data_IF_314707769855
#
_entry.id   IF_314707769855
#
_cell.length_a   1.000
_cell.length_b   1.000
_cell.length_c   1.000
_cell.angle_alpha   90.00
_cell.angle_beta   90.00
_cell.angle_gamma   90.00
#
_symmetry.space_group_name_H-M   'P 1'
#
loop_
_entity.id
_entity.type
_entity.pdbx_description
1 polymer ?
#
# COMPACT_ATOMS: atom_id res chain seq x y z
N UNK A 1 -12.99 33.76 -12.56
CA UNK A 1 -14.30 34.15 -12.61
C UNK A 1 -14.96 34.27 -11.46
N UNK A 2 -15.05 34.77 -10.84
CA UNK A 2 -15.29 35.18 -9.39
C UNK A 2 -16.84 34.73 -9.22
N UNK A 3 -16.67 34.40 -7.93
CA UNK A 3 -18.67 33.14 -7.48
C UNK A 3 -19.70 34.53 -7.95
N UNK A 4 -20.27 33.91 -8.82
CA UNK A 4 -21.77 34.47 -8.88
C UNK A 4 -22.45 33.82 -7.78
N UNK A 5 -22.81 34.54 -6.78
CA UNK A 5 -23.68 34.08 -5.49
C UNK A 5 -25.13 34.30 -6.35
N UNK A 6 -25.31 32.98 -6.66
CA UNK A 6 -26.47 32.99 -7.30
C UNK A 6 -27.66 32.94 -5.94
N UNK A 7 -28.67 33.35 -6.23
CA UNK A 7 -29.47 33.89 -5.17
C UNK A 7 -29.92 32.24 -4.70
N UNK A 8 -30.26 32.53 -3.48
CA UNK A 8 -31.16 30.95 -3.02
C UNK A 8 -32.19 30.33 -3.72
N UNK A 9 -33.16 31.68 -3.75
CA UNK A 9 -34.40 31.47 -4.73
C UNK A 9 -34.24 30.75 -6.42
N UNK A 10 -33.01 31.11 -6.64
CA UNK A 10 -32.90 30.72 -8.29
C UNK A 10 -32.38 28.89 -8.05
N UNK A 11 -31.67 28.52 -6.83
CA UNK A 11 -31.12 27.24 -6.14
C UNK A 11 -32.68 26.54 -5.99
N UNK A 12 -33.87 27.03 -5.73
CA UNK A 12 -35.03 26.40 -5.50
C UNK A 12 -35.73 25.99 -6.93
N UNK A 13 -35.87 27.08 -8.55
CA UNK A 13 -35.68 26.90 -9.50
C UNK A 13 -34.70 26.06 -9.97
N UNK A 14 -34.10 25.46 -9.77
CA UNK A 14 -33.29 24.93 -10.15
C UNK A 14 -33.28 22.86 -9.87
N UNK A 15 -33.58 23.29 -9.03
CA UNK A 15 -34.02 21.81 -8.05
C UNK A 15 -34.65 21.14 -8.88
N UNK A 16 -35.77 21.27 -9.90
CA UNK A 16 -36.49 20.50 -10.56
C UNK A 16 -35.76 20.29 -11.97
N UNK A 17 -34.67 21.14 -12.40
CA UNK A 17 -34.03 20.89 -13.78
C UNK A 17 -32.81 19.56 -13.53
N UNK A 18 -32.70 18.45 -14.92
CA UNK A 18 -31.94 17.93 -14.84
C UNK A 18 -30.32 18.29 -14.06
N UNK A 19 -29.80 17.08 -13.34
CA UNK A 19 -28.49 18.06 -12.85
C UNK A 19 -27.63 18.26 -14.42
N UNK A 20 -27.90 17.50 -16.03
CA UNK A 20 -27.03 17.85 -16.83
C UNK A 20 -27.94 17.63 -18.33
N UNK A 21 -27.81 18.90 -19.14
CA UNK A 21 -29.07 18.83 -20.12
C UNK A 21 -28.49 17.36 -20.97
N UNK A 22 -30.07 17.04 -21.46
CA UNK A 22 -30.17 15.85 -21.82
C UNK A 22 -29.19 16.50 -24.03
N UNK A 23 -28.29 15.25 -24.34
CA UNK A 23 -27.95 15.18 -25.66
C UNK A 23 -29.13 15.55 -26.84
N UNK A 24 -29.23 16.29 -27.76
CA UNK A 24 -30.37 16.54 -29.23
C UNK A 24 -30.90 15.24 -28.81
N UNK A 25 -32.43 14.93 -28.98
CA UNK A 25 -33.61 14.30 -29.28
C UNK A 25 -34.20 13.17 -28.18
N UNK A 26 -33.24 13.74 -26.82
CA UNK A 26 -33.54 12.62 -25.55
C UNK A 26 -34.52 13.74 -24.93
N UNK A 27 -35.76 13.38 -24.35
CA UNK A 27 -36.46 14.51 -23.45
C UNK A 27 -36.54 13.08 -22.26
N UNK A 28 -36.08 13.61 -21.21
CA UNK A 28 -35.66 13.23 -19.72
C UNK A 28 -36.93 12.05 -19.07
N UNK A 29 -37.28 10.97 -19.04
CA UNK A 29 -37.99 10.36 -18.21
C UNK A 29 -37.83 10.54 -16.54
N UNK A 30 -38.39 11.91 -16.07
CA UNK A 30 -38.08 11.49 -14.62
C UNK A 30 -38.97 10.68 -13.70
N UNK A 31 -39.98 9.81 -14.05
CA UNK A 31 -41.20 9.05 -13.15
C UNK A 31 -40.63 7.44 -13.58
N UNK A 32 -39.64 7.38 -14.29
CA UNK A 32 -39.33 6.03 -14.59
C UNK A 32 -37.75 6.15 -15.31
N UNK A 33 -37.10 6.40 -14.73
CA UNK A 33 -35.86 6.58 -14.49
C UNK A 33 -35.45 5.12 -15.05
N UNK A 34 -34.68 5.00 -16.06
CA UNK A 34 -33.68 3.48 -16.70
C UNK A 34 -32.89 3.43 -15.45
N UNK A 35 -32.46 2.00 -15.21
CA UNK A 35 -31.52 2.25 -14.37
C UNK A 35 -30.77 1.24 -15.52
N UNK A 36 -29.49 1.68 -15.46
CA UNK A 36 -28.61 1.25 -16.58
C UNK A 36 -27.38 0.67 -15.54
N UNK A 37 -27.00 -0.50 -16.57
CA UNK A 37 -25.85 -1.38 -15.65
C UNK A 37 -26.49 -2.51 -14.58
N UNK A 38 -27.56 -2.40 -14.03
CA UNK A 38 -27.97 -2.99 -12.62
C UNK A 38 -27.27 -2.37 -11.24
N UNK A 39 -27.31 -3.13 -10.44
CA UNK A 39 -26.76 -2.46 -9.31
C UNK A 39 -25.32 -3.79 -9.22
N UNK A 40 -24.66 -3.62 -10.00
CA UNK A 40 -23.10 -4.38 -10.57
C UNK A 40 -22.13 -3.72 -9.50
N UNK A 41 -21.99 -2.73 -9.25
CA UNK A 41 -21.34 -2.27 -7.67
C UNK A 41 -21.93 -2.98 -6.70
N UNK A 42 -22.80 -3.14 -6.37
CA UNK A 42 -22.80 -3.61 -5.13
C UNK A 42 -22.75 -4.97 -4.90
N UNK A 43 -23.10 -5.46 -6.49
CA UNK A 43 -22.60 -7.11 -6.56
C UNK A 43 -20.73 -7.34 -6.57
N UNK A 44 -20.29 -6.62 -7.54
CA UNK A 44 -18.74 -6.40 -6.94
C UNK A 44 -18.16 -6.58 -5.79
N UNK A 45 -18.86 -5.33 -5.01
CA UNK A 45 -18.38 -5.04 -3.24
C UNK A 45 -18.45 -6.18 -2.82
N UNK A 46 -19.82 -7.33 -3.19
CA UNK A 46 -20.07 -7.90 -1.84
C UNK A 46 -19.37 -9.31 -2.58
N UNK A 47 -18.97 -9.71 -3.44
CA UNK A 47 -18.03 -10.70 -3.79
C UNK A 47 -16.68 -10.11 -3.10
N UNK A 48 -16.08 -9.09 -3.45
CA UNK A 48 -14.90 -8.86 -2.69
C UNK A 48 -15.18 -8.95 -1.57
N UNK A 49 -15.65 -8.16 -0.53
CA UNK A 49 -15.48 -8.30 0.65
C UNK A 49 -15.45 -9.86 1.15
N UNK A 50 -16.68 -10.70 0.93
CA UNK A 50 -16.31 -12.15 1.01
C UNK A 50 -14.86 -12.63 0.70
N UNK A 51 -14.48 -12.38 -0.52
CA UNK A 51 -12.93 -12.86 -0.68
C UNK A 51 -11.98 -12.42 0.40
N UNK A 52 -11.77 -11.18 0.73
CA UNK A 52 -11.01 -10.24 1.49
C UNK A 52 -11.07 -10.95 2.73
N UNK A 53 -12.44 -11.38 3.22
CA UNK A 53 -12.56 -11.93 4.69
C UNK A 53 -11.64 -12.96 4.80
N UNK A 54 -11.87 -14.19 4.17
CA UNK A 54 -11.74 -15.10 3.44
C UNK A 54 -10.37 -15.18 3.51
N UNK A 55 -9.38 -14.22 2.41
CA UNK A 55 -8.25 -14.68 2.53
C UNK A 55 -7.38 -13.47 3.78
N UNK A 56 -7.85 -12.63 4.28
CA UNK A 56 -7.42 -11.85 5.11
C UNK A 56 -7.43 -12.94 6.36
N UNK A 57 -8.07 -13.41 6.71
CA UNK A 57 -9.06 -14.85 7.85
C UNK A 57 -7.55 -15.57 7.67
N UNK A 58 -7.24 -16.37 6.35
CA UNK A 58 -6.18 -17.45 6.39
C UNK A 58 -4.58 -16.81 6.64
N UNK A 59 -4.70 -15.51 6.31
CA UNK A 59 -3.66 -14.73 6.72
C UNK A 59 -3.19 -14.59 8.11
N UNK A 60 -3.89 -14.15 9.18
CA UNK A 60 -4.27 -13.79 10.13
C UNK A 60 -4.00 -14.83 10.84
N UNK A 61 -4.42 -16.13 10.60
CA UNK A 61 -4.84 -17.05 11.64
C UNK A 61 -3.32 -18.17 10.90
N UNK A 62 -2.61 -17.83 9.81
CA UNK A 62 -1.42 -18.24 9.79
C UNK A 62 -0.51 -17.88 10.49
N UNK A 63 -0.61 -16.10 10.50
CA UNK A 63 0.92 -15.55 11.43
C UNK A 63 0.33 -15.55 12.97
N UNK A 64 -0.71 -16.12 13.39
CA UNK A 64 -1.05 -16.10 14.58
C UNK A 64 -0.43 -17.93 15.54
N UNK A 65 -0.56 -18.42 14.64
CA UNK A 65 -0.66 -19.27 14.43
C UNK A 65 1.05 -20.27 14.52
N UNK A 66 1.88 -20.02 13.69
CA UNK A 66 2.72 -20.39 13.20
C UNK A 66 3.84 -19.25 13.65
N UNK A 67 4.53 -18.34 13.36
CA UNK A 67 5.30 -17.44 13.60
C UNK A 67 5.26 -16.59 14.83
N UNK A 68 4.72 -16.34 15.28
CA UNK A 68 4.19 -15.32 16.29
C UNK A 68 5.18 -14.06 16.16
N UNK A 69 5.12 -13.28 15.54
CA UNK A 69 6.11 -12.23 15.09
C UNK A 69 5.61 -11.56 14.26
N UNK A 70 5.19 -10.13 14.55
CA UNK A 70 4.64 -9.04 13.87
C UNK A 70 5.60 -8.68 12.99
N UNK A 71 5.48 -8.40 11.91
CA UNK A 71 6.21 -7.63 10.90
C UNK A 71 5.40 -6.30 10.38
N UNK A 72 6.39 -5.20 9.93
CA UNK A 72 5.91 -4.27 9.44
C UNK A 72 5.08 -4.46 7.95
N UNK A 73 5.13 -5.05 7.29
CA UNK A 73 4.25 -5.66 6.45
C UNK A 73 2.34 -5.64 6.56
N UNK A 74 2.46 -6.58 8.38
CA UNK A 74 1.29 -7.19 8.50
C UNK A 74 0.23 -5.58 8.85
N UNK A 75 1.12 -4.24 9.11
CA UNK A 75 0.47 -3.51 9.49
C UNK A 75 0.31 -2.91 8.02
N UNK A 76 0.77 -2.62 7.23
CA UNK A 76 0.64 -1.84 6.01
C UNK A 76 -0.83 -3.03 5.56
N UNK A 77 -0.42 -4.08 5.59
CA UNK A 77 -1.92 -4.99 4.36
C UNK A 77 -3.18 -4.52 6.07
N UNK A 78 -2.89 -4.55 6.87
CA UNK A 78 -4.67 -4.29 7.59
C UNK A 78 -4.88 -2.66 7.43
N UNK A 79 -4.41 -2.16 7.67
CA UNK A 79 -4.57 -0.49 6.85
C UNK A 79 -4.72 -0.17 5.51
N UNK A 80 -4.47 -1.08 4.85
CA UNK A 80 -4.67 -1.39 3.12
C UNK A 80 -6.31 -2.01 3.12
N UNK A 81 -6.71 -3.31 3.95
CA UNK A 81 -7.98 -3.69 3.92
C UNK A 81 -8.76 -3.01 4.86
N UNK A 82 -8.47 -1.98 5.56
CA UNK A 82 -9.59 -1.19 6.37
C UNK A 82 -10.05 -0.15 5.32
N UNK A 83 -8.90 0.87 5.05
CA UNK A 83 -9.00 1.40 3.52
C UNK A 83 -10.11 1.22 2.43
N UNK A 84 -9.70 -0.24 1.73
CA UNK A 84 -10.49 -0.93 1.17
C UNK A 84 -11.99 -1.26 1.40
N UNK A 85 -12.52 -1.59 2.54
CA UNK A 85 -13.50 -1.70 3.19
C UNK A 85 -13.88 -0.38 3.21
N UNK A 86 -13.46 0.31 3.30
CA UNK A 86 -14.26 2.08 3.90
C UNK A 86 -14.69 2.38 2.71
N UNK A 87 -13.78 2.03 1.60
CA UNK A 87 -14.41 2.23 0.25
C UNK A 87 -15.38 1.49 -0.63
N UNK A 88 -15.04 0.08 -0.38
CA UNK A 88 -16.15 -0.35 -0.98
C UNK A 88 -17.73 -0.04 0.20
N UNK A 89 -17.59 -0.11 1.10
CA UNK A 89 -18.87 0.70 2.03
C UNK A 89 -19.38 2.03 1.41
N UNK A 90 -18.16 3.01 1.14
CA UNK A 90 -19.04 4.32 0.71
C UNK A 90 -19.12 4.23 -0.77
N UNK A 91 -19.16 3.42 -1.78
CA UNK A 91 -19.70 2.89 -2.84
C UNK A 91 -21.38 2.16 -2.68
N UNK A 92 -21.28 1.11 -2.28
CA UNK A 92 -22.13 0.41 -2.03
C UNK A 92 -23.58 1.26 -1.17
N UNK A 93 -23.27 2.21 -0.69
CA UNK A 93 -23.77 3.60 -0.26
C UNK A 93 -24.43 4.58 -1.28
N UNK A 94 -23.53 4.63 -2.13
CA UNK A 94 -23.54 5.49 -3.16
C UNK A 94 -24.53 4.91 -4.26
N UNK A 95 -23.86 3.26 -4.38
CA UNK A 95 -25.14 2.57 -5.43
C UNK A 95 -26.58 2.64 -4.92
N UNK A 96 -26.94 2.67 -3.66
CA UNK A 96 -28.27 2.38 -2.83
C UNK A 96 -28.89 4.04 -3.17
N UNK A 97 -28.18 4.56 -2.76
CA UNK A 97 -28.81 5.96 -2.42
C UNK A 97 -28.60 6.79 -3.24
N UNK A 98 -27.45 6.98 -4.15
CA UNK A 98 -27.03 7.90 -5.29
C UNK A 98 -27.58 7.76 -6.57
N UNK A 99 -27.43 8.47 -7.53
CA UNK A 99 -28.24 8.49 -8.75
C UNK A 99 -27.21 7.85 -9.43
N UNK A 100 -26.22 6.91 -9.25
CA UNK A 100 -25.38 5.90 -9.91
C UNK A 100 -26.41 4.99 -10.76
N UNK A 101 -26.48 4.89 -12.08
CA UNK A 101 -26.75 3.89 -12.47
C UNK A 101 -28.33 4.24 -13.29
N UNK A 102 -28.38 5.75 -12.96
CA UNK A 102 -29.05 6.19 -13.70
C UNK A 102 -28.17 7.60 -14.84
N UNK A 103 -29.16 8.05 -15.71
CA UNK A 103 -28.83 8.95 -17.15
C UNK A 103 -28.82 10.22 -16.46
N UNK A 104 -27.42 11.02 -16.50
CA UNK A 104 -27.08 12.02 -15.45
C UNK A 104 -28.23 13.61 -15.67
N UNK A 105 -28.95 13.15 -16.95
CA UNK A 105 -30.10 14.04 -17.18
C UNK A 105 -31.37 13.49 -16.85
N UNK A 106 -31.46 12.27 -16.74
CA UNK A 106 -32.59 12.34 -15.40
C UNK A 106 -32.55 11.96 -13.88
N UNK A 107 -31.94 12.50 -13.70
CA UNK A 107 -31.52 12.85 -11.99
C UNK A 107 -31.56 14.49 -11.89
N UNK A 108 -33.11 14.22 -10.95
CA UNK A 108 -33.31 15.85 -10.21
C UNK A 108 -32.18 16.38 -9.75
N UNK A 109 -31.71 17.53 -9.89
CA UNK A 109 -31.27 18.48 -8.58
C UNK A 109 -31.23 17.73 -7.51
N UNK A 110 -32.34 17.98 -6.71
CA UNK A 110 -33.27 17.77 -5.53
C UNK A 110 -32.71 16.10 -4.98
N UNK A 111 -32.79 15.33 -6.09
CA UNK A 111 -32.38 14.10 -5.54
C UNK A 111 -31.01 13.78 -5.28
N UNK A 112 -29.97 14.89 -5.51
CA UNK A 112 -28.86 14.86 -5.12
C UNK A 112 -28.38 15.86 -3.71
N UNK A 113 -28.81 15.31 -2.69
CA UNK A 113 -28.21 15.66 -1.61
C UNK A 113 -27.10 15.59 -0.78
N UNK A 114 -26.92 16.19 0.07
CA UNK A 114 -25.55 16.93 0.88
C UNK A 114 -24.88 15.13 1.10
N UNK A 115 -25.15 14.60 2.00
CA UNK A 115 -24.59 13.35 2.00
C UNK A 115 -24.04 12.71 1.04
N UNK A 116 -24.88 13.06 -0.23
CA UNK A 116 -24.37 12.49 -1.68
C UNK A 116 -22.74 12.68 -1.98
N UNK A 117 -23.10 14.14 -2.20
CA UNK A 117 -21.82 14.85 -2.29
C UNK A 117 -20.76 14.58 -1.48
N UNK A 118 -20.69 14.54 0.02
CA UNK A 118 -20.12 14.45 0.91
C UNK A 118 -19.26 12.97 0.49
N UNK A 119 -19.84 12.38 0.48
CA UNK A 119 -19.56 10.80 0.44
C UNK A 119 -18.87 10.85 -0.80
N UNK A 120 -19.04 11.06 -2.14
CA UNK A 120 -18.24 11.17 -3.21
C UNK A 120 -17.07 11.99 -3.16
N UNK A 121 -17.26 12.84 -2.24
CA UNK A 121 -15.74 13.76 -2.44
C UNK A 121 -14.67 12.72 -1.34
N UNK A 122 -15.24 12.14 -0.38
CA UNK A 122 -14.27 11.29 0.43
C UNK A 122 -14.34 10.33 -0.17
N UNK A 123 -15.12 9.68 -0.81
CA UNK A 123 -14.86 8.23 -1.55
C UNK A 123 -13.57 8.48 -2.48
N UNK A 124 -13.52 9.59 -3.03
CA UNK A 124 -12.28 10.23 -3.87
C UNK A 124 -10.77 10.40 -3.04
N UNK A 125 -11.23 10.40 -2.20
CA UNK A 125 -10.09 10.97 -1.33
C UNK A 125 -9.18 9.60 -0.80
N UNK A 126 -10.24 8.35 -0.52
CA UNK A 126 -9.85 7.27 0.21
C UNK A 126 -9.41 6.69 -1.02
N UNK A 127 -10.36 6.30 -1.72
CA UNK A 127 -9.98 5.66 -3.19
C UNK A 127 -8.47 5.47 -3.44
N UNK A 128 -7.63 6.88 -3.22
CA UNK A 128 -6.23 7.30 -3.55
C UNK A 128 -4.93 6.84 -2.59
N UNK A 129 -5.80 6.92 -0.91
CA UNK A 129 -4.86 6.53 -0.49
C UNK A 129 -5.23 4.53 -0.10
N UNK A 130 -6.06 4.42 -0.90
CA UNK A 130 -6.32 2.53 -0.72
C UNK A 130 -5.31 2.13 -1.80
N UNK A 131 -5.18 2.60 -2.97
CA UNK A 131 -4.21 2.27 -4.55
C UNK A 131 -2.88 2.47 -3.78
N UNK A 132 -2.52 3.19 -3.32
CA UNK A 132 -1.01 4.00 -2.46
C UNK A 132 -0.62 2.73 -1.70
N UNK A 133 -1.32 2.58 -0.91
CA UNK A 133 -1.53 1.24 0.30
C UNK A 133 -1.42 0.11 0.16
N UNK A 134 -2.08 -0.77 -0.93
CA UNK A 134 -1.95 -1.82 -1.67
C UNK A 134 -0.48 -1.52 -2.35
N UNK A 135 -0.24 -0.78 -3.07
CA UNK A 135 1.00 -0.86 -3.92
C UNK A 135 2.44 -0.93 -3.05
N UNK A 136 1.95 -0.03 -2.05
CA UNK A 136 3.29 -0.03 -1.02
C UNK A 136 2.98 -1.40 -0.16
N UNK A 137 1.94 -2.16 0.15
CA UNK A 137 2.46 -3.56 0.67
C UNK A 137 2.82 -4.70 -0.34
N UNK A 138 2.44 -5.01 -1.46
CA UNK A 138 3.29 -5.27 -2.36
C UNK A 138 4.63 -5.22 -2.75
N UNK A 139 5.07 -4.00 -2.68
CA UNK A 139 6.45 -3.25 -2.72
C UNK A 139 7.28 -3.96 -1.39
N UNK A 140 6.61 -3.71 -0.25
CA UNK A 140 7.09 -3.98 0.95
C UNK A 140 7.35 -5.37 1.02
N UNK A 141 6.10 -6.32 0.64
CA UNK A 141 6.24 -7.37 0.59
C UNK A 141 7.42 -8.56 -0.46
N UNK A 142 7.67 -7.51 -1.10
CA UNK A 142 9.01 -8.38 -2.62
C UNK A 142 10.14 -7.56 -1.80
N UNK A 143 10.40 -6.57 -1.07
CA UNK A 143 11.62 -6.14 -0.42
C UNK A 143 11.75 -7.22 0.53
N UNK A 144 10.93 -7.64 1.34
CA UNK A 144 10.60 -8.91 2.62
C UNK A 144 11.01 -10.09 1.92
N UNK A 145 10.98 -10.44 0.82
CA UNK A 145 10.78 -11.92 0.05
C UNK A 145 12.32 -11.61 -0.36
N UNK A 146 12.96 -10.80 -0.97
CA UNK A 146 14.38 -10.54 -1.30
C UNK A 146 15.30 -10.12 -0.78
N UNK A 147 14.98 -10.32 0.59
CA UNK A 147 16.38 -9.30 1.78
C UNK A 147 17.53 -9.69 1.26
N UNK A 148 18.20 -10.53 0.65
CA UNK A 148 19.71 -10.56 0.32
C UNK A 148 20.01 -9.86 -0.70
N UNK A 149 19.30 -9.03 -1.70
CA UNK A 149 19.29 -9.08 -2.77
C UNK A 149 19.21 -6.81 -2.70
N UNK A 150 20.40 -6.88 -2.75
CA UNK A 150 20.51 -5.10 -2.56
C UNK A 150 19.80 -4.04 -4.10
N UNK A 151 19.64 -5.00 -5.09
CA UNK A 151 19.21 -4.02 -6.08
C UNK A 151 17.64 -3.60 -6.40
N UNK A 152 16.98 -5.05 -5.92
CA UNK A 152 15.57 -5.36 -5.53
C UNK A 152 15.14 -4.04 -4.40
N UNK A 153 15.94 -3.85 -3.37
CA UNK A 153 15.71 -3.16 -2.24
C UNK A 153 15.50 -1.18 -2.56
N UNK A 154 16.37 -1.38 -3.70
CA UNK A 154 16.54 0.21 -3.95
C UNK A 154 15.06 0.44 -4.75
N UNK A 155 14.55 -0.28 -5.97
CA UNK A 155 14.04 -0.71 -6.49
C UNK A 155 12.46 -0.49 -6.03
N UNK A 156 12.22 -1.24 -4.75
CA UNK A 156 11.21 -0.99 -3.96
C UNK A 156 11.04 -0.12 -3.49
N UNK A 157 12.21 0.65 -3.05
CA UNK A 157 11.94 2.13 -1.58
C UNK A 157 11.84 3.26 -2.89
N UNK A 158 12.24 2.73 -4.06
CA UNK A 158 11.93 4.05 -5.73
C UNK A 158 10.51 3.69 -5.84
N UNK A 159 9.76 2.60 -5.91
CA UNK A 159 8.22 2.16 -6.64
C UNK A 159 7.46 2.71 -5.33
N UNK A 160 8.22 2.69 -4.13
CA UNK A 160 6.88 3.23 -2.76
C UNK A 160 7.29 4.68 -2.65
N UNK A 161 8.08 5.25 -3.19
CA UNK A 161 8.86 7.33 -2.94
C UNK A 161 8.00 7.88 -4.12
N UNK A 162 8.04 7.16 -5.49
CA UNK A 162 7.45 7.19 -6.79
C UNK A 162 5.85 7.53 -6.72
N UNK A 163 5.47 6.08 -6.36
CA UNK A 163 4.04 5.88 -5.97
C UNK A 163 3.29 6.69 -5.22
N UNK A 164 3.81 6.68 -3.75
CA UNK A 164 3.59 7.80 -2.69
C UNK A 164 3.46 9.50 -3.57
N UNK A 165 4.86 9.69 -3.85
CA UNK A 165 4.74 11.27 -4.68
C UNK A 165 3.48 11.49 -5.88
N UNK A 166 3.60 10.22 -6.36
CA UNK A 166 1.85 10.66 -7.36
C UNK A 166 0.76 10.42 -6.70
N UNK A 167 0.27 9.27 -6.09
CA UNK A 167 -1.18 9.56 -5.50
C UNK A 167 -1.23 10.68 -4.69
N UNK A 168 -0.16 10.81 -3.85
CA UNK A 168 -0.28 12.24 -2.79
C UNK A 168 -0.81 13.56 -3.48
N UNK A 169 0.12 13.70 -4.65
CA UNK A 169 -0.35 15.18 -5.91
C UNK A 169 -1.24 14.44 -6.39
N UNK A 170 -1.84 14.00 -6.59
CA UNK A 170 -3.16 13.50 -7.03
C UNK A 170 -3.75 14.04 -6.54
N UNK A 171 -4.46 13.20 -5.05
CA UNK A 171 -4.92 13.92 -3.50
C UNK A 171 -4.90 14.84 -3.45
N UNK A 172 -3.67 16.42 -3.53
CA UNK A 172 -3.85 17.54 -3.18
C UNK A 172 -4.25 18.38 -3.95
N UNK A 173 -4.45 17.83 -5.82
CA UNK A 173 -4.95 18.30 -6.97
C UNK A 173 -6.16 18.10 -7.02
N UNK A 174 -7.05 17.07 -6.23
CA UNK A 174 -8.95 16.45 -6.44
C UNK A 174 -9.18 17.41 -5.15
N UNK A 175 -8.50 17.61 -3.94
CA UNK A 175 -9.14 18.68 -3.06
C UNK A 175 -9.36 19.86 -3.81
N UNK A 176 -7.92 20.52 -4.05
CA UNK A 176 -8.06 22.03 -4.15
C UNK A 176 -8.91 22.26 -5.42
N UNK A 177 -9.08 21.77 -6.37
CA UNK A 177 -10.06 21.80 -7.07
C UNK A 177 -11.79 21.70 -7.20
N UNK A 178 -12.06 20.67 -6.38
CA UNK A 178 -13.23 19.75 -6.47
C UNK A 178 -13.63 20.29 -4.87
N UNK A 179 -12.92 21.51 -3.74
CA UNK A 179 -13.39 21.61 -2.59
C UNK A 179 -14.76 22.33 -2.71
N UNK A 180 -15.66 21.92 -1.62
CA UNK A 180 -16.84 23.19 -1.37
C UNK A 180 -16.67 24.51 -1.92
N UNK A 181 -16.95 25.60 -2.84
CA UNK A 181 -16.85 27.25 -2.57
C UNK A 181 -18.19 27.25 -1.79
N UNK A 182 -17.70 28.46 -1.13
CA UNK A 182 -18.62 29.10 -0.25
C UNK A 182 -19.45 28.79 0.86
N UNK A 183 -18.88 27.38 1.65
CA UNK A 183 -19.46 26.86 2.96
C UNK A 183 -19.68 25.83 2.91
N UNK A 184 -20.17 25.14 3.86
CA UNK A 184 -20.92 23.71 4.30
C UNK A 184 -21.94 23.28 3.78
N UNK A 185 -23.00 24.12 3.15
CA UNK A 185 -24.59 23.61 2.76
C UNK A 185 -24.33 22.92 1.50
N UNK A 186 -25.13 22.35 1.33
CA UNK A 186 -25.58 21.53 0.02
C UNK A 186 -25.21 22.67 -1.72
N UNK A 187 -25.42 23.44 -1.14
CA UNK A 187 -25.50 24.20 -2.39
C UNK A 187 -23.51 24.56 -3.01
N UNK A 188 -22.97 24.76 -1.81
CA UNK A 188 -21.29 24.60 -1.77
C UNK A 188 -20.64 23.83 -2.39
N UNK A 189 -21.30 22.80 -1.76
CA UNK A 189 -20.70 21.11 -2.17
C UNK A 189 -20.82 21.24 -4.02
N UNK A 190 -22.09 21.49 -3.81
CA UNK A 190 -22.57 21.62 -5.91
C UNK A 190 -21.79 22.41 -6.38
N UNK A 191 -21.69 23.44 -6.02
CA UNK A 191 -21.04 24.30 -6.82
C UNK A 191 -19.14 24.15 -6.60
N UNK A 192 -18.80 23.39 -5.58
CA UNK A 192 -17.58 22.71 -5.90
C UNK A 192 -17.71 21.69 -7.05
N UNK A 193 -17.96 20.71 -6.75
CA UNK A 193 -18.09 19.70 -7.83
C UNK A 193 -18.78 20.02 -9.30
N UNK A 194 -19.82 20.95 -9.66
CA UNK A 194 -19.86 21.51 -10.65
C UNK A 194 -19.03 22.80 -11.20
N UNK A 195 -17.52 22.98 -10.53
CA UNK A 195 -17.11 24.07 -11.02
C UNK A 195 -16.61 23.32 -12.56
N UNK A 196 -15.71 24.00 -13.61
CA UNK A 196 -15.40 23.76 -14.34
C UNK A 196 -13.86 23.23 -13.84
N UNK A 197 -13.84 23.59 -12.73
CA UNK A 197 -12.27 22.88 -12.82
C UNK A 197 -12.50 21.58 -11.91
N UNK A 198 -13.69 20.99 -11.97
CA UNK A 198 -13.35 19.88 -11.47
C UNK A 198 -14.61 18.90 -12.02
N UNK A 199 -15.45 19.47 -12.93
CA UNK A 199 -16.12 18.98 -13.51
C UNK A 199 -16.33 19.38 -14.93
N UNK A 200 -15.79 20.26 -15.54
CA UNK A 200 -15.70 20.53 -17.09
C UNK A 200 -14.86 20.08 -17.84
N UNK A 201 -15.70 19.89 -19.08
CA UNK A 201 -14.91 18.84 -20.31
C UNK A 201 -13.68 19.15 -20.96
N UNK A 202 -13.38 20.16 -20.19
CA UNK A 202 -11.85 20.52 -20.65
C UNK A 202 -10.81 20.46 -19.16
N UNK A 203 -11.55 20.22 -17.87
CA UNK A 203 -10.75 20.69 -16.87
C UNK A 203 -9.49 19.86 -16.44
N UNK A 204 -8.49 20.34 -15.62
CA UNK A 204 -7.56 19.35 -15.22
C UNK A 204 -7.77 17.80 -14.73
N UNK A 205 -8.67 17.83 -13.73
CA UNK A 205 -9.16 17.02 -13.27
C UNK A 205 -9.55 15.35 -14.29
N UNK A 206 -10.15 15.87 -15.44
CA UNK A 206 -10.10 14.60 -16.83
C UNK A 206 -8.90 13.99 -16.55
N UNK A 207 -8.20 14.95 -17.51
CA UNK A 207 -6.47 14.48 -18.01
C UNK A 207 -6.49 13.53 -16.81
N UNK A 208 -6.07 14.38 -15.79
CA UNK A 208 -4.96 14.01 -14.63
C UNK A 208 -5.92 12.41 -14.11
N UNK A 209 -7.30 12.33 -14.78
CA UNK A 209 -7.78 10.91 -13.89
C UNK A 209 -7.01 10.10 -15.29
N UNK A 210 -6.83 10.49 -16.75
CA UNK A 210 -6.32 9.59 -17.38
C UNK A 210 -4.75 9.09 -17.25
N UNK A 211 -4.31 10.57 -16.70
CA UNK A 211 -3.06 10.22 -16.47
C UNK A 211 -2.60 9.18 -15.40
N UNK A 212 -3.69 9.43 -14.17
CA UNK A 212 -3.57 8.28 -13.23
C UNK A 212 -3.62 6.61 -13.60
N UNK A 213 -4.57 6.65 -14.23
CA UNK A 213 -5.06 5.47 -15.04
C UNK A 213 -3.51 4.98 -15.70
N UNK A 214 -2.87 5.75 -16.62
CA UNK A 214 -1.80 5.21 -17.45
C UNK A 214 -0.61 4.95 -16.08
N UNK A 215 -0.47 5.73 -15.12
CA UNK A 215 0.70 5.37 -13.88
C UNK A 215 0.19 4.03 -13.24
N UNK A 216 -1.36 4.23 -13.10
CA UNK A 216 -1.51 2.79 -12.12
C UNK A 216 -1.27 1.97 -13.36
N UNK A 217 -1.45 1.33 -14.49
CA UNK A 217 -0.66 0.18 -15.44
C UNK A 217 0.41 0.06 -15.05
N UNK A 218 1.05 1.45 -15.24
CA UNK A 218 2.48 1.63 -15.87
C UNK A 218 3.19 0.46 -14.05
N UNK A 219 2.52 1.16 -12.96
CA UNK A 219 3.29 0.95 -11.67
C UNK A 219 2.90 -0.56 -11.15
N UNK A 220 1.92 -1.22 -11.59
CA UNK A 220 1.69 -2.80 -11.61
C UNK A 220 2.08 -3.35 -12.55
N UNK A 221 2.68 -2.65 -14.29
CA UNK A 221 3.73 -4.10 -14.65
C UNK A 221 5.13 -3.71 -14.06
N UNK A 222 5.77 -2.46 -13.58
CA UNK A 222 7.02 -2.23 -12.73
C UNK A 222 6.60 -2.98 -11.60
N UNK A 223 5.75 -2.93 -10.39
CA UNK A 223 5.85 -4.28 -9.39
C UNK A 223 5.98 -5.42 -9.90
N UNK A 224 5.35 -6.11 -11.27
CA UNK A 224 5.36 -7.28 -11.33
C UNK A 224 6.99 -7.99 -12.42
N UNK A 225 7.35 -6.90 -12.60
CA UNK A 225 8.69 -7.32 -13.45
C UNK A 225 9.90 -6.91 -12.47
N UNK A 226 10.01 -6.33 -10.84
CA UNK A 226 10.82 -6.74 -10.05
C UNK A 226 11.24 -8.21 -9.57
N UNK A 227 10.57 -8.47 -9.28
CA UNK A 227 11.05 -10.04 -9.20
C UNK A 227 11.60 -10.90 -9.75
N UNK A 228 11.00 -10.74 -11.46
CA UNK A 228 11.61 -11.67 -12.61
C UNK A 228 12.96 -11.81 -12.66
N UNK A 229 14.18 -11.03 -12.72
CA UNK A 229 15.32 -11.17 -12.68
C UNK A 229 16.14 -11.81 -12.03
N UNK A 230 15.43 -11.63 -10.38
CA UNK A 230 16.00 -12.87 -8.98
C UNK A 230 15.26 -13.81 -9.27
N UNK A 231 14.13 -14.09 -9.72
CA UNK A 231 13.70 -15.40 -9.65
C UNK A 231 14.38 -16.28 -10.96
N UNK A 232 14.97 -15.66 -12.23
CA UNK A 232 15.66 -16.13 -12.98
C UNK A 232 16.78 -17.20 -13.00
N UNK A 233 17.57 -15.87 -11.99
CA UNK A 233 18.85 -16.15 -11.21
C UNK A 233 19.13 -17.73 -9.99
N UNK A 234 17.60 -17.53 -9.44
CA UNK A 234 17.62 -18.52 -8.63
C UNK A 234 17.44 -20.26 -8.67
N UNK A 235 18.13 -20.79 -8.22
CA UNK A 235 17.93 -22.52 -8.05
C UNK A 235 17.14 -23.00 -7.66
N UNK A 236 15.74 -22.83 -7.89
CA UNK A 236 14.52 -23.16 -6.77
C UNK A 236 14.49 -24.73 -7.29
N UNK A 237 13.83 -25.33 -6.44
CA UNK A 237 13.22 -26.87 -6.22
C UNK A 237 11.99 -26.90 -6.73
N UNK A 238 11.66 -27.80 -7.59
CA UNK A 238 10.25 -28.11 -8.35
C UNK A 238 8.79 -27.41 -7.40
N UNK A 239 8.69 -27.77 -6.41
CA UNK A 239 7.44 -27.66 -5.89
C UNK A 239 7.57 -26.15 -4.99
N UNK A 240 8.54 -25.35 -4.96
CA UNK A 240 9.02 -23.84 -4.89
C UNK A 240 8.17 -23.09 -6.33
N UNK A 241 8.57 -23.64 -7.35
CA UNK A 241 8.48 -23.23 -8.91
C UNK A 241 6.95 -23.07 -8.73
N UNK A 242 5.87 -23.83 -8.23
CA UNK A 242 4.53 -23.99 -8.26
C UNK A 242 4.13 -22.59 -7.56
N UNK A 243 4.09 -22.45 -6.54
CA UNK A 243 4.11 -21.04 -5.62
C UNK A 243 4.54 -19.83 -6.58
N UNK A 244 5.56 -19.87 -7.20
CA UNK A 244 6.46 -18.53 -7.60
C UNK A 244 5.02 -18.52 -8.96
N UNK A 245 4.99 -19.32 -9.41
CA UNK A 245 4.19 -19.44 -10.92
C UNK A 245 2.68 -18.98 -10.41
N UNK A 246 2.48 -19.25 -9.01
CA UNK A 246 0.87 -18.50 -8.85
C UNK A 246 0.94 -17.16 -8.80
N UNK A 247 1.81 -16.97 -7.82
CA UNK A 247 1.93 -15.44 -7.71
C UNK A 247 2.48 -14.51 -9.04
N UNK A 248 3.11 -15.08 -9.45
CA UNK A 248 3.14 -14.39 -10.84
C UNK A 248 1.93 -14.06 -11.87
N UNK A 249 1.53 -15.31 -12.27
CA UNK A 249 0.00 -15.13 -12.69
C UNK A 249 -1.26 -14.13 -11.83
N UNK A 250 -1.39 -14.49 -10.63
CA UNK A 250 -2.52 -13.53 -10.33
C UNK A 250 -1.96 -11.97 -10.36
N UNK A 251 -0.40 -11.91 -10.52
CA UNK A 251 -0.02 -10.54 -10.72
C UNK A 251 -0.05 -10.05 -12.13
N UNK A 252 0.08 -10.86 -12.84
CA UNK A 252 -0.75 -10.64 -14.49
C UNK A 252 -2.09 -10.32 -14.40
N UNK A 253 -2.63 -11.18 -14.34
CA UNK A 253 -4.08 -11.11 -13.88
C UNK A 253 -4.35 -9.50 -13.45
N UNK A 254 -4.04 -9.21 -11.98
CA UNK A 254 -4.09 -7.67 -12.12
C UNK A 254 -3.42 -6.97 -13.19
N UNK A 255 -2.35 -6.77 -13.57
CA UNK A 255 -2.38 -5.98 -14.86
C UNK A 255 -3.33 -5.83 -15.55
N UNK A 256 -3.93 -6.97 -16.39
CA UNK A 256 -4.87 -7.16 -16.95
C UNK A 256 -6.39 -5.99 -16.58
N UNK A 257 -6.28 -6.32 -15.09
CA UNK A 257 -7.48 -5.80 -14.68
C UNK A 257 -7.07 -3.97 -14.44
N UNK A 258 -6.25 -3.49 -14.12
CA UNK A 258 -5.91 -2.55 -14.26
C UNK A 258 -5.70 -1.72 -15.74
N UNK A 259 -5.17 -2.51 -16.81
CA UNK A 259 -5.31 -2.00 -18.18
C UNK A 259 -7.47 -2.24 -18.50
N UNK A 260 -7.56 -3.12 -18.22
CA UNK A 260 -9.64 -2.88 -18.52
C UNK A 260 -9.97 -1.41 -17.70
N UNK A 261 -9.40 -0.98 -16.51
CA UNK A 261 -10.06 -0.49 -16.08
C UNK A 261 -9.72 0.98 -16.48
N UNK A 262 -7.92 1.14 -17.32
CA UNK A 262 -8.19 2.13 -18.00
C UNK A 262 -8.73 2.45 -18.84
N UNK A 263 -9.02 1.30 -19.89
CA UNK A 263 -9.91 1.01 -21.05
C UNK A 263 -11.24 2.01 -20.89
N UNK A 264 -11.94 1.96 -19.56
CA UNK A 264 -13.77 2.20 -19.08
C UNK A 264 -13.66 3.70 -18.56
N UNK A 265 -12.18 4.35 -18.28
CA UNK A 265 -11.21 5.76 -18.08
C UNK A 265 -11.57 6.14 -19.19
N UNK A 266 -11.21 5.93 -20.42
CA UNK A 266 -11.17 6.37 -21.67
C UNK A 266 -12.36 6.46 -22.37
N UNK A 267 -13.33 5.38 -22.36
CA UNK A 267 -14.06 5.48 -22.63
C UNK A 267 -15.52 6.53 -22.60
N UNK A 268 -15.65 6.82 -20.81
CA UNK A 268 -15.80 7.34 -19.40
C UNK A 268 -15.67 8.72 -20.22
N UNK A 269 -14.48 9.13 -20.51
CA UNK A 269 -14.41 10.29 -20.93
C UNK A 269 -14.71 10.78 -22.07
N UNK A 270 -15.11 9.92 -23.06
CA UNK A 270 -15.70 10.56 -24.11
C UNK A 270 -17.14 10.69 -24.19
N UNK A 271 -17.98 10.23 -23.55
CA UNK A 271 -19.64 10.39 -23.09
C UNK A 271 -19.35 11.61 -22.53
N UNK A 272 -20.68 11.99 -22.46
CA UNK A 272 -21.12 13.09 -21.86
C UNK A 272 -21.95 12.54 -20.55
N UNK A 273 -22.42 11.41 -20.03
CA UNK A 273 -22.94 10.94 -19.06
C UNK A 273 -22.26 9.88 -17.69
N UNK A 274 -21.79 10.90 -17.08
CA UNK A 274 -20.60 10.30 -16.21
C UNK A 274 -20.94 9.54 -15.62
N UNK A 275 -22.33 9.66 -14.77
CA UNK A 275 -23.12 8.77 -14.29
C UNK A 275 -23.22 6.95 -14.43
N UNK A 276 -23.26 6.72 -15.18
CA UNK A 276 -23.19 5.60 -16.33
C UNK A 276 -21.96 4.73 -16.44
N UNK A 277 -21.21 5.89 -17.29
CA UNK A 277 -20.00 5.36 -17.49
C UNK A 277 -18.94 5.39 -16.77
N UNK A 278 -19.15 6.39 -15.56
CA UNK A 278 -18.13 5.75 -14.15
C UNK A 278 -18.60 4.31 -13.49
N UNK A 279 -19.38 3.66 -13.67
CA UNK A 279 -19.62 2.24 -12.97
C UNK A 279 -18.85 1.02 -13.24
N UNK A 280 -18.48 0.71 -14.75
CA UNK A 280 -17.79 0.11 -15.62
C UNK A 280 -16.29 0.42 -14.92
N UNK A 281 -16.16 1.58 -14.56
CA UNK A 281 -14.32 2.07 -13.73
C UNK A 281 -14.04 1.45 -12.55
N UNK A 282 -15.55 2.32 -12.03
CA UNK A 282 -15.64 2.21 -10.41
C UNK A 282 -15.25 0.39 -10.31
N UNK A 283 -16.60 -0.52 -10.67
CA UNK A 283 -16.67 -1.58 -10.56
C UNK A 283 -14.90 -2.52 -10.68
N UNK A 284 -13.91 -2.29 -11.80
CA UNK A 284 -12.44 -2.33 -12.45
C UNK A 284 -12.08 -2.20 -11.24
N UNK A 285 -11.72 -0.78 -10.81
CA UNK A 285 -10.74 -0.52 -9.63
C UNK A 285 -10.95 -1.46 -7.99
N UNK A 286 -12.67 -1.58 -8.23
CA UNK A 286 -12.93 -2.51 -6.82
C UNK A 286 -11.88 -4.22 -6.85
N UNK A 287 -12.73 -4.62 -8.56
CA UNK A 287 -11.69 -5.98 -8.40
C UNK A 287 -9.67 -5.62 -8.79
N UNK A 288 -9.67 -4.22 -8.83
CA UNK A 288 -7.97 -4.04 -9.38
C UNK A 288 -7.32 -4.54 -7.89
N UNK A 289 -7.80 -3.52 -7.26
CA UNK A 289 -7.41 -3.62 -5.76
C UNK A 289 -7.60 -4.91 -4.56
N UNK A 290 -8.95 -5.34 -4.70
CA UNK A 290 -8.95 -6.76 -3.90
C UNK A 290 -7.92 -7.80 -4.61
N UNK A 291 -8.25 -7.97 -5.88
CA UNK A 291 -6.83 -8.83 -6.54
C UNK A 291 -5.61 -8.68 -5.99
N UNK A 292 -5.21 -7.12 -6.05
CA UNK A 292 -3.51 -6.26 -5.12
C UNK A 292 -3.70 -6.74 -3.78
N UNK A 293 -4.64 -6.87 -3.00
CA UNK A 293 -4.47 -7.63 -1.79
C UNK A 293 -4.96 -8.98 -1.43
N UNK A 294 -5.27 -9.44 -2.45
CA UNK A 294 -5.64 -11.01 -2.51
C UNK A 294 -3.96 -11.61 -2.82
N UNK A 295 -3.28 -11.22 -3.94
CA UNK A 295 -1.94 -11.51 -3.94
C UNK A 295 -1.10 -11.56 -2.95
N UNK A 296 -1.21 -10.29 -1.76
CA UNK A 296 -0.09 -10.05 -0.84
C UNK A 296 -0.26 -11.21 0.13
N UNK A 297 -1.67 -11.52 0.24
CA UNK A 297 -2.31 -12.70 1.25
C UNK A 297 -1.02 -14.12 0.68
N UNK A 298 -1.79 -14.41 -0.65
CA UNK A 298 -0.92 -15.59 -1.27
C UNK A 298 0.48 -15.76 -0.90
N UNK A 299 1.22 -14.62 -1.22
CA UNK A 299 2.42 -14.68 -1.13
C UNK A 299 2.85 -14.23 0.11
N UNK A 300 2.24 -14.07 1.32
CA UNK A 300 3.13 -14.13 2.59
C UNK A 300 2.79 -15.41 2.98
N UNK A 301 1.59 -16.32 2.66
CA UNK A 301 1.34 -17.62 2.99
C UNK A 301 2.39 -18.36 2.71
N UNK A 302 2.99 -18.29 1.25
CA UNK A 302 3.66 -18.98 0.32
C UNK A 302 5.25 -19.10 1.00
N UNK A 303 5.53 -17.69 0.95
CA UNK A 303 7.14 -17.29 2.33
C UNK A 303 6.64 -18.48 3.37
N UNK A 304 5.49 -18.12 4.04
CA UNK A 304 5.64 -18.43 5.78
C UNK A 304 5.71 -20.33 5.36
N UNK A 305 5.28 -21.01 4.15
CA UNK A 305 4.88 -22.73 4.31
C UNK A 305 6.04 -22.49 4.18
N UNK A 306 7.43 -21.98 3.62
CA UNK A 306 9.08 -22.39 3.12
C UNK A 306 9.92 -22.22 3.88
N UNK A 307 9.38 -21.31 5.13
CA UNK A 307 10.15 -21.23 6.52
C UNK A 307 9.52 -22.41 7.02
N UNK A 308 8.79 -22.40 7.34
CA UNK A 308 7.93 -23.64 8.28
C UNK A 308 8.51 -25.00 7.72
N UNK A 309 8.44 -25.24 6.58
CA UNK A 309 9.01 -26.72 5.91
C UNK A 309 10.82 -26.18 6.40
N UNK A 310 11.03 -25.77 6.30
CA UNK A 310 12.53 -25.87 6.12
C UNK A 310 12.78 -25.77 7.88
N UNK A 311 12.20 -25.48 8.94
CA UNK A 311 11.97 -25.33 10.43
C UNK A 311 11.63 -26.97 10.80
N UNK A 312 11.05 -27.70 10.14
CA UNK A 312 10.14 -28.82 10.40
C UNK A 312 11.13 -29.94 9.70
N UNK A 313 11.61 -29.70 8.67
CA UNK A 313 12.53 -30.66 7.89
C UNK A 313 13.84 -30.63 7.48
N UNK A 314 14.82 -29.98 8.47
CA UNK A 314 15.94 -29.46 8.26
C UNK A 314 16.87 -30.93 7.80
N UNK A 315 16.75 -32.10 7.16
CA UNK A 315 17.09 -33.13 6.70
C UNK A 315 17.20 -33.38 5.29
N UNK A 316 15.73 -32.41 4.64
CA UNK A 316 15.65 -32.48 3.47
C UNK A 316 16.52 -31.70 2.45
N UNK A 317 16.43 -29.93 3.07
CA UNK A 317 17.22 -29.55 2.65
C UNK A 317 18.60 -29.74 3.06
N UNK A 318 19.35 -30.18 2.29
CA UNK A 318 20.68 -31.10 2.79
C UNK A 318 21.30 -29.50 2.62
N UNK A 319 22.59 -29.56 4.16
CA UNK A 319 23.54 -29.15 4.43
C UNK A 319 24.77 -29.05 2.64
N UNK A 320 24.67 -28.28 2.13
CA UNK A 320 25.65 -27.55 1.48
C UNK A 320 27.09 -27.82 2.31
N UNK A 321 27.75 -28.96 3.18
CA UNK A 321 28.81 -28.95 3.40
C UNK A 321 29.89 -28.65 2.08
N UNK A 322 30.20 -27.23 2.07
CA UNK A 322 31.57 -27.31 1.54
C UNK A 322 32.16 -28.20 1.75
N UNK A 323 32.10 -29.56 0.78
CA UNK A 323 33.36 -30.65 1.16
C UNK A 323 34.53 -30.40 0.44
N UNK A 324 35.37 -29.77 1.10
CA UNK A 324 36.69 -29.42 1.12
C UNK A 324 37.54 -30.57 0.79
N UNK A 325 37.90 -30.78 -0.36
CA UNK A 325 38.16 -31.67 -0.70
C UNK A 325 39.61 -31.67 -0.26
N UNK A 326 40.71 -32.01 0.24
CA UNK A 326 41.43 -32.18 0.22
C UNK A 326 42.65 -31.67 -0.47
N UNK A 327 43.58 -30.71 -0.22
CA UNK A 327 44.59 -29.70 -0.22
C UNK A 327 45.64 -30.68 1.31
N UNK A 328 46.03 -31.59 1.09
CA UNK A 328 47.23 -31.89 2.12
C UNK A 328 48.15 -30.54 2.04
N UNK A 329 48.25 -29.76 3.17
CA UNK A 329 50.10 -29.08 2.86
C UNK A 329 49.67 -29.09 4.53
N UNK A 330 50.78 -29.37 5.08
CA UNK A 330 51.41 -29.37 6.84
C UNK A 330 51.08 -27.69 7.02
N UNK A 331 50.75 -27.79 7.99
CA UNK A 331 50.72 -26.50 8.96
C UNK A 331 50.73 -26.54 10.87
N UNK A 332 51.98 -26.62 10.63
CA UNK A 332 52.91 -26.77 12.50
C UNK A 332 51.34 -26.12 13.52
N UNK A 333 50.96 -27.16 14.62
CA UNK A 333 50.67 -26.17 15.76
C UNK A 333 51.35 -25.24 15.99
N UNK A 334 50.49 -23.79 16.28
CA UNK A 334 50.47 -22.75 17.28
C UNK A 334 50.75 -23.38 18.66
N UNK A 335 51.43 -22.68 19.62
CA UNK A 335 51.29 -23.63 20.72
C UNK A 335 50.53 -22.78 21.56
N UNK A 336 49.18 -23.05 21.87
CA UNK A 336 47.91 -22.87 23.13
C UNK A 336 49.04 -22.66 24.51
N UNK A 337 49.26 -21.34 24.44
CA UNK A 337 49.46 -20.89 26.47
C UNK A 337 47.55 -21.47 27.08
N UNK A 338 47.86 -22.29 28.47
CA UNK A 338 46.71 -22.51 29.20
C UNK A 338 47.35 -22.10 30.67
N UNK A 339 46.51 -21.37 30.98
CA UNK A 339 46.72 -20.84 32.80
C UNK A 339 47.80 -20.56 33.84
N UNK A 340 48.19 -19.58 34.08
CA UNK A 340 48.21 -19.10 35.80
C UNK A 340 48.35 -19.37 36.89
N UNK A 341 48.64 -19.20 38.04
CA UNK A 341 48.78 -18.05 38.64
C UNK A 341 50.04 -18.10 39.49
N UNK A 342 49.79 -16.38 40.10
CA UNK A 342 50.96 -16.39 41.22
C UNK A 342 51.76 -15.43 41.06
N UNK A 343 51.94 -14.33 42.02
CA UNK A 343 53.46 -13.40 41.72
C UNK A 343 53.10 -12.30 41.25
N UNK A 344 52.42 -10.81 42.63
CA UNK A 344 51.78 -9.97 42.14
C UNK A 344 53.49 -9.31 43.21
N UNK A 345 54.76 -9.09 42.39
CA UNK A 345 56.11 -8.51 42.83
C UNK A 345 56.94 -7.91 41.55
N UNK A 346 56.08 -6.49 41.08
CA UNK A 346 57.20 -5.46 40.67
C UNK A 346 56.41 -4.36 40.36
N UNK A 347 55.53 -3.92 40.99
CA UNK A 347 55.05 -2.51 41.36
C UNK A 347 55.98 -1.84 42.34
N UNK A 348 57.63 -2.04 42.43
CA UNK A 348 58.30 -0.91 43.00
C UNK A 348 59.48 -0.99 42.38
N UNK A 349 59.26 -0.01 41.37
CA UNK A 349 60.78 0.88 40.51
C UNK A 349 59.99 2.37 40.40
N UNK A 350 59.09 2.56 40.73
CA UNK A 350 58.71 4.30 40.90
C UNK A 350 58.81 5.13 42.29
N UNK A 351 60.20 4.97 42.43
CA UNK A 351 60.23 6.30 43.40
C UNK A 351 62.45 6.42 43.66
N UNK A 352 62.86 6.79 42.74
CA UNK A 352 63.89 8.07 43.07
C UNK A 352 62.82 9.07 43.60
N UNK A 353 62.39 8.90 44.87
CA UNK A 353 62.03 9.24 45.83
C UNK A 353 62.04 8.70 47.39
N UNK A 354 62.98 8.56 47.62
CA UNK A 354 63.29 8.33 49.60
C UNK A 354 62.19 9.53 50.08
N UNK A 355 61.75 8.94 51.57
CA UNK A 355 62.00 8.05 52.89
C UNK A 355 61.31 7.85 53.44
N UNK A 356 61.64 6.50 54.00
CA UNK A 356 61.47 5.50 54.80
C UNK A 356 60.66 6.09 55.91
N UNK A 357 59.94 6.04 56.82
CA UNK A 357 59.52 5.39 57.87
C UNK A 357 58.82 3.99 58.17
N UNK A 358 60.08 3.18 58.73
CA UNK A 358 59.46 2.52 59.75
C UNK A 358 60.14 2.62 60.74
N UNK A 359 58.48 2.20 61.93
CA UNK A 359 58.32 2.23 63.34
C UNK A 359 58.92 0.70 64.28
N UNK A 360 59.67 0.31 65.11
CA UNK A 360 59.99 -0.34 66.23
C UNK A 360 61.23 -0.76 66.48
N UNK A 361 61.80 0.16 67.41
CA UNK A 361 61.86 -0.02 68.75
C UNK A 361 63.24 -1.46 68.97
N UNK A 362 64.59 -0.47 69.33
CA UNK A 362 64.66 -0.79 70.86
C UNK A 362 66.06 -0.69 71.06
N UNK A 363 67.12 0.26 71.98
CA UNK A 363 68.07 0.19 72.75
C UNK A 363 69.31 0.83 72.23
N UNK A 364 70.40 0.80 72.62
CA UNK A 364 70.67 2.14 73.71
C UNK A 364 71.87 2.58 73.36
N UNK A 365 72.15 3.62 74.27
CA UNK A 365 73.47 4.26 74.85
C UNK A 365 73.69 5.16 73.66
N UNK A 366 74.19 6.02 74.16
CA UNK A 366 75.05 6.98 74.68
C UNK A 366 76.38 7.87 73.97
N UNK A 367 76.41 9.27 73.68
CA UNK A 367 77.53 9.39 73.80
C UNK A 367 78.20 10.92 72.46
N UNK A 368 77.85 11.69 73.27
CA UNK A 368 78.57 13.13 73.39
C UNK A 368 79.31 14.09 72.02
N UNK A 369 78.67 15.23 71.71
CA UNK A 369 79.35 16.53 71.73
C UNK A 369 80.24 17.14 70.56
N UNK A 370 79.98 17.89 69.35
CA UNK A 370 80.08 18.93 69.91
C UNK A 370 79.20 20.03 69.03
#
# INVERSE_FOLDING_TARGET
>A
MAGVDIPRWMWALADDYPFAPPPEGVVPNFEHPKLVHNHSISIACGISMFLLVVFSGIRFYAKLSLIRKRTLDDYFYWMSLLMLLLLEALYMYLDNHGGYGYHVWEIKLRAVTKPILVITFIGQIVLQIAIWLIKATILILIMSAFEPVKHIRILCWGGIIGTCAFYFANLIVQVVSCRPRGGTDRIAFLAGIASYQCAGTNAAIQKMSIIAGCFGVVSDIYILIIPLPAIAKLKISQRQKIGVYLIFTSGFMACVASVLSLAFRITAWKTKDLTVDSIPSMTAQIVELTVGLIITCMASVAKLSRFLFAARFPKLFGETTVRDSGAKNEMQPWPRRRHAPSGLSELDSMKTFGTTVDVGTSRDSSSTRI
#
